data_IF_163769329013
#
_entry.id   IF_163769329013
#
_cell.length_a   1.000
_cell.length_b   1.000
_cell.length_c   1.000
_cell.angle_alpha   90.00
_cell.angle_beta   90.00
_cell.angle_gamma   90.00
#
_symmetry.space_group_name_H-M   'P 1'
#
loop_
_entity.id
_entity.type
_entity.pdbx_description
1 polymer ?
#
# COMPACT_ATOMS: atom_id res chain seq x y z
N UNK A 1 17.49 19.41 9.38
CA UNK A 1 18.39 18.90 7.93
C UNK A 1 18.22 19.45 6.73
N UNK A 2 18.67 20.09 5.83
CA UNK A 2 18.71 20.28 4.08
C UNK A 2 18.90 19.02 3.44
N UNK A 3 18.37 18.71 1.93
CA UNK A 3 18.56 17.82 1.00
C UNK A 3 18.08 18.76 -0.47
N UNK A 4 19.27 18.53 -1.02
CA UNK A 4 18.24 18.45 -2.73
C UNK A 4 18.04 17.56 -3.40
N UNK A 5 17.20 17.31 -3.59
CA UNK A 5 16.35 15.94 -4.25
C UNK A 5 15.71 16.49 -5.83
N UNK A 6 15.54 15.77 -6.36
CA UNK A 6 15.25 15.90 -7.97
C UNK A 6 13.30 15.74 -7.60
N UNK A 7 12.64 16.59 -8.86
CA UNK A 7 11.41 16.59 -8.69
C UNK A 7 11.25 15.47 -9.73
N UNK A 8 9.82 15.44 -9.93
CA UNK A 8 9.07 14.65 -10.87
C UNK A 8 9.49 14.90 -12.15
N UNK A 9 9.91 16.30 -12.87
CA UNK A 9 10.30 16.54 -13.82
C UNK A 9 12.00 16.93 -13.94
N UNK A 10 13.13 16.21 -13.22
CA UNK A 10 14.29 16.37 -13.16
C UNK A 10 15.01 17.60 -12.84
N UNK A 11 13.91 18.02 -12.25
CA UNK A 11 14.52 19.48 -11.83
C UNK A 11 14.86 19.39 -10.21
N UNK A 12 15.71 20.31 -9.89
CA UNK A 12 16.23 20.48 -8.65
C UNK A 12 15.40 20.81 -7.62
N UNK A 13 15.07 20.38 -6.47
CA UNK A 13 14.14 21.11 -5.77
C UNK A 13 15.21 20.56 -4.33
N UNK A 14 14.80 21.85 -3.21
CA UNK A 14 15.13 21.79 -2.08
C UNK A 14 14.20 21.33 -0.57
N UNK A 15 14.67 19.93 0.20
CA UNK A 15 13.82 20.31 1.12
C UNK A 15 14.48 20.31 2.38
N UNK A 16 13.82 21.07 3.45
CA UNK A 16 14.31 21.40 4.51
C UNK A 16 13.38 20.70 5.74
N UNK A 17 13.80 19.33 6.51
CA UNK A 17 13.27 18.58 7.47
C UNK A 17 13.47 19.86 8.69
N UNK A 18 12.64 20.13 9.32
CA UNK A 18 12.63 20.63 10.82
C UNK A 18 12.11 19.89 11.77
N UNK A 19 13.00 19.68 12.78
CA UNK A 19 13.00 18.78 13.53
C UNK A 19 13.61 18.98 15.17
N UNK A 20 12.97 18.77 16.16
CA UNK A 20 13.81 18.82 17.35
C UNK A 20 14.71 17.66 17.65
N UNK A 21 14.47 16.73 16.99
CA UNK A 21 14.82 15.38 17.02
C UNK A 21 16.77 15.72 16.36
N UNK A 22 17.38 14.67 17.08
CA UNK A 22 18.88 14.39 15.93
C UNK A 22 18.52 14.16 14.46
N UNK A 23 19.19 14.92 13.90
CA UNK A 23 19.45 14.73 11.73
C UNK A 23 18.67 13.18 11.57
N UNK A 24 19.32 12.61 12.05
CA UNK A 24 19.95 11.19 11.54
C UNK A 24 18.43 10.64 11.86
N UNK A 25 17.78 10.85 12.80
CA UNK A 25 16.53 10.07 13.38
C UNK A 25 15.44 10.76 12.62
N UNK A 26 15.41 12.02 12.89
CA UNK A 26 14.46 12.91 11.79
C UNK A 26 14.58 12.47 10.09
N UNK A 27 15.89 12.19 9.85
CA UNK A 27 15.36 11.58 8.67
C UNK A 27 15.25 10.26 8.34
N UNK A 28 15.29 9.74 9.16
CA UNK A 28 14.81 8.36 8.99
C UNK A 28 13.06 8.22 9.34
N UNK A 29 12.91 8.66 10.59
CA UNK A 29 11.19 9.17 10.38
C UNK A 29 10.34 9.85 9.35
N UNK A 30 10.99 10.67 8.98
CA UNK A 30 10.70 11.19 7.41
C UNK A 30 10.58 10.73 6.16
N UNK A 31 10.99 9.48 6.02
CA UNK A 31 11.19 8.25 5.26
C UNK A 31 9.90 7.45 5.23
N UNK A 32 9.52 7.74 6.44
CA UNK A 32 8.61 6.69 6.45
C UNK A 32 7.05 7.50 6.34
N UNK A 33 6.85 8.70 5.75
CA UNK A 33 6.07 9.20 5.49
C UNK A 33 5.56 9.02 4.07
N UNK A 34 6.74 8.52 3.64
CA UNK A 34 5.95 7.92 1.86
C UNK A 34 5.20 7.01 2.02
N UNK A 35 5.13 6.22 2.84
CA UNK A 35 4.10 4.85 3.23
C UNK A 35 2.76 5.68 3.06
N UNK A 36 2.25 6.93 3.14
CA UNK A 36 0.92 7.68 3.01
C UNK A 36 0.30 7.51 1.56
N UNK A 37 1.00 7.98 1.28
CA UNK A 37 1.48 8.01 -0.78
C UNK A 37 0.82 6.43 -1.21
N UNK A 38 1.78 5.61 -0.86
CA UNK A 38 1.33 4.60 -1.62
C UNK A 38 0.03 3.90 -1.01
N UNK A 39 -0.31 4.21 0.14
CA UNK A 39 -1.79 3.66 0.83
C UNK A 39 -2.59 4.71 0.15
N UNK A 40 -2.34 6.07 -0.23
CA UNK A 40 -3.41 6.27 -1.41
C UNK A 40 -3.45 6.15 -2.31
N UNK A 41 -2.30 5.69 -3.05
CA UNK A 41 -2.53 5.15 -4.62
C UNK A 41 -3.20 3.74 -4.38
N UNK A 42 -2.82 2.99 -3.65
CA UNK A 42 -4.01 1.89 -3.52
C UNK A 42 -5.45 1.89 -3.15
N UNK A 43 -5.28 2.82 -2.50
CA UNK A 43 -7.51 3.40 -2.12
C UNK A 43 -7.88 3.69 -3.61
N UNK A 44 -6.81 4.66 -4.77
CA UNK A 44 -7.18 5.09 -5.77
C UNK A 44 -7.11 4.21 -6.92
N UNK A 45 -6.32 4.38 -7.93
CA UNK A 45 -6.68 4.02 -9.06
C UNK A 45 -5.24 2.74 -9.27
N UNK A 46 -4.53 2.43 -8.05
CA UNK A 46 -3.85 1.36 -7.97
C UNK A 46 -4.83 -0.08 -7.91
N UNK A 47 -5.93 0.12 -6.78
CA UNK A 47 -6.62 -0.94 -5.78
C UNK A 47 -7.89 -0.93 -6.19
N UNK A 48 -8.59 -0.45 -5.24
CA UNK A 48 -10.13 -0.23 -4.97
C UNK A 48 -10.81 0.66 -5.73
N UNK A 49 -9.75 2.01 -6.27
CA UNK A 49 -10.30 3.23 -7.39
C UNK A 49 -11.96 4.04 -6.48
N UNK A 50 -11.65 3.92 -5.26
CA UNK A 50 -13.03 4.42 -4.52
C UNK A 50 -13.44 6.07 -5.27
N UNK A 51 -12.68 6.30 -5.62
CA UNK A 51 -13.10 7.65 -6.81
C UNK A 51 -13.77 7.39 -8.16
N UNK A 52 -13.95 6.67 -8.46
CA UNK A 52 -14.95 6.07 -9.80
C UNK A 52 -16.29 5.48 -9.02
N UNK A 53 -16.19 5.43 -8.12
CA UNK A 53 -17.85 5.23 -7.39
C UNK A 53 -18.92 5.99 -7.39
N UNK A 54 -18.56 7.44 -7.91
CA UNK A 54 -19.45 8.76 -8.15
C UNK A 54 -20.50 8.64 -6.77
N UNK A 55 -20.00 8.57 -5.33
CA UNK A 55 -20.49 8.75 -4.48
C UNK A 55 -20.49 9.68 -4.10
N UNK A 56 -21.71 10.62 -3.61
CA UNK A 56 -21.63 12.11 -3.47
C UNK A 56 -21.87 12.38 -1.68
N UNK A 57 -22.80 11.51 -1.02
CA UNK A 57 -23.13 11.52 0.10
C UNK A 57 -22.73 10.95 1.11
N UNK A 58 -21.87 12.64 2.13
CA UNK A 58 -21.34 11.86 2.87
C UNK A 58 -21.24 10.77 3.76
N UNK A 59 -22.31 10.27 4.33
CA UNK A 59 -22.69 9.02 5.06
C UNK A 59 -22.58 7.35 4.07
N UNK A 60 -22.59 7.67 3.04
CA UNK A 60 -22.62 6.66 2.06
C UNK A 60 -20.69 6.67 2.10
N UNK A 61 -20.09 7.67 1.64
CA UNK A 61 -18.72 7.74 1.29
C UNK A 61 -18.22 7.07 2.84
N UNK A 62 -18.54 7.17 4.13
CA UNK A 62 -17.92 7.37 5.15
C UNK A 62 -18.03 5.22 5.66
N UNK A 63 -19.51 5.31 5.19
CA UNK A 63 -19.86 3.62 5.37
C UNK A 63 -18.81 3.02 3.96
N UNK A 64 -19.12 3.39 2.83
CA UNK A 64 -17.95 2.67 2.02
C UNK A 64 -16.99 2.74 2.66
N UNK A 65 -16.09 3.90 3.24
CA UNK A 65 -14.47 4.22 3.22
C UNK A 65 -14.15 2.65 4.50
N UNK A 66 -14.80 2.48 5.59
CA UNK A 66 -15.16 1.73 6.36
C UNK A 66 -14.68 0.27 5.91
N UNK A 67 -15.29 -0.17 4.89
CA UNK A 67 -15.41 -1.66 4.60
C UNK A 67 -13.87 -1.54 3.41
N UNK A 68 -13.46 -0.39 2.45
CA UNK A 68 -12.30 -0.63 2.15
C UNK A 68 -11.16 -0.36 2.40
N UNK A 69 -11.03 -0.11 4.06
CA UNK A 69 -10.06 -0.14 4.78
C UNK A 69 -10.13 -1.27 5.23
N UNK A 70 -10.57 -2.43 5.71
CA UNK A 70 -10.65 -3.39 6.13
C UNK A 70 -10.54 -4.24 5.37
N UNK A 71 -10.89 -4.16 3.78
CA UNK A 71 -10.52 -4.74 2.52
C UNK A 71 -8.85 -4.50 2.70
N UNK A 72 -8.29 -3.07 2.63
CA UNK A 72 -7.30 -2.84 2.13
C UNK A 72 -6.50 -3.67 3.50
N UNK A 73 -6.75 -3.87 4.96
CA UNK A 73 -5.97 -4.32 5.60
C UNK A 73 -5.68 -5.77 5.33
N UNK A 74 -7.02 -6.25 4.82
CA UNK A 74 -6.86 -7.88 4.09
C UNK A 74 -5.49 -7.85 3.59
N UNK A 75 -5.87 -7.18 2.20
CA UNK A 75 -5.04 -7.72 1.03
C UNK A 75 -3.54 -7.41 1.17
N UNK A 76 -3.12 -6.29 3.00
CA UNK A 76 -1.94 -6.06 2.87
C UNK A 76 -1.28 -7.13 3.83
N UNK A 77 -2.36 -7.91 4.39
CA UNK A 77 -1.47 -8.95 5.66
C UNK A 77 -1.44 -10.10 4.41
N UNK A 78 -2.22 -11.13 3.44
CA UNK A 78 -2.22 -12.12 2.36
C UNK A 78 -1.10 -11.43 1.79
N UNK A 79 -0.50 -9.83 1.21
CA UNK A 79 0.54 -9.54 0.80
C UNK A 79 1.94 -10.11 1.73
N UNK A 80 1.89 -9.77 2.24
CA UNK A 80 2.84 -9.58 3.57
C UNK A 80 3.26 -11.83 3.59
N UNK A 81 2.24 -12.09 3.95
CA UNK A 81 2.26 -13.32 4.18
C UNK A 81 2.76 -14.25 2.85
N UNK A 82 2.24 -13.98 1.90
CA UNK A 82 2.78 -14.71 0.53
C UNK A 82 4.17 -13.95 0.37
N UNK A 83 4.49 -12.98 0.40
CA UNK A 83 5.93 -12.36 0.56
C UNK A 83 6.75 -13.05 1.49
N UNK A 84 6.31 -13.45 2.34
CA UNK A 84 7.60 -13.67 3.98
C UNK A 84 7.32 -15.28 3.52
N UNK A 85 6.53 -16.23 2.93
CA UNK A 85 6.16 -17.77 2.98
C UNK A 85 6.47 -18.25 1.91
N UNK A 86 5.70 -17.62 0.91
CA UNK A 86 5.08 -18.17 -0.10
C UNK A 86 6.29 -17.94 -1.71
N UNK A 87 6.43 -16.69 -2.06
CA UNK A 87 7.59 -16.44 -2.63
C UNK A 87 7.41 -14.90 -2.74
N UNK A 88 8.87 -14.29 -2.79
CA UNK A 88 9.30 -12.85 -2.20
C UNK A 88 9.00 -12.17 -3.34
N UNK A 89 8.67 -10.49 -3.18
CA UNK A 89 8.11 -10.12 -3.93
C UNK A 89 9.58 -9.64 -4.68
N UNK A 90 9.82 -9.47 -6.29
CA UNK A 90 11.15 -9.31 -6.62
C UNK A 90 11.82 -7.85 -6.22
N UNK A 91 12.93 -7.69 -5.78
CA UNK A 91 13.93 -5.95 -6.00
C UNK A 91 14.17 -5.69 -6.99
N UNK A 92 13.44 -4.42 -7.06
CA UNK A 92 14.28 -4.26 -9.10
C UNK A 92 15.80 -3.56 -8.69
N UNK A 93 16.55 -3.11 -9.57
CA UNK A 93 17.97 -2.56 -9.50
C UNK A 93 17.82 -1.37 -9.11
N UNK A 94 17.04 -0.47 -8.72
CA UNK A 94 16.86 0.81 -7.86
C UNK A 94 16.52 0.21 -6.65
N UNK A 95 16.80 -0.79 -6.01
CA UNK A 95 16.21 -1.01 -4.51
C UNK A 95 15.30 -0.79 -4.34
N UNK A 96 14.03 -1.20 -4.74
CA UNK A 96 12.47 -0.76 -4.69
C UNK A 96 12.17 -2.21 -4.93
N UNK A 97 11.33 -2.66 -4.69
CA UNK A 97 9.86 -4.16 -4.82
C UNK A 97 9.03 -3.50 -5.89
N UNK A 98 8.74 -4.64 -7.10
CA UNK A 98 8.50 -4.54 -7.97
C UNK A 98 7.16 -4.50 -8.01
N UNK A 99 6.73 -4.34 -6.53
CA UNK A 99 5.32 -4.77 -6.25
C UNK A 99 4.76 -4.03 -4.57
N UNK A 100 3.92 -3.28 -4.12
CA UNK A 100 3.90 -3.34 -3.13
C UNK A 100 2.78 -4.54 -2.04
N UNK A 101 3.12 -4.41 -1.15
CA UNK A 101 2.12 -6.06 -0.69
C UNK A 101 1.05 -5.52 -0.74
N UNK A 102 0.27 -4.29 -0.62
CA UNK A 102 -1.33 -4.47 -1.01
C UNK A 102 -1.29 -5.03 -2.55
N UNK A 103 -0.55 -4.60 -3.26
CA UNK A 103 -0.87 -5.14 -5.02
C UNK A 103 -0.94 -6.23 -4.96
N UNK A 104 0.74 -6.91 -4.43
CA UNK A 104 0.51 -8.33 -4.49
C UNK A 104 -0.12 -9.30 -4.02
N UNK A 105 -1.01 -8.99 -2.53
CA UNK A 105 -2.34 -9.26 -1.90
C UNK A 105 -3.66 -9.19 -2.54
N UNK A 106 -3.70 -8.26 -3.12
CA UNK A 106 -4.37 -7.83 -3.84
C UNK A 106 -5.23 -8.46 -5.15
N UNK A 107 -4.17 -8.80 -5.97
CA UNK A 107 -4.20 -9.77 -7.27
C UNK A 107 -4.60 -10.98 -6.54
N UNK A 108 -4.02 -11.79 -5.49
CA UNK A 108 -3.65 -12.82 -5.39
C UNK A 108 -5.29 -12.96 -4.98
N UNK A 109 -5.88 -12.27 -3.71
CA UNK A 109 -7.10 -12.40 -3.16
C UNK A 109 -8.20 -12.32 -4.78
N UNK A 110 -7.80 -11.73 -5.87
CA UNK A 110 -8.54 -11.16 -7.16
C UNK A 110 -8.43 -12.58 -7.55
N UNK A 111 -7.67 -13.30 -7.92
CA UNK A 111 -7.36 -14.50 -8.25
C UNK A 111 -7.77 -15.38 -7.40
N UNK A 112 -8.18 -16.02 -6.20
CA UNK A 112 -8.49 -16.74 -5.56
C UNK A 112 -10.38 -16.51 -5.42
N UNK A 113 -10.79 -15.53 -5.62
CA UNK A 113 -12.48 -15.04 -5.28
C UNK A 113 -12.84 -15.20 -7.18
N UNK A 114 -12.02 -14.82 -8.08
CA UNK A 114 -12.98 -14.39 -9.50
C UNK A 114 -12.04 -15.63 -10.45
N UNK A 115 -11.14 -16.61 -10.44
CA UNK A 115 -10.68 -17.62 -10.52
C UNK A 115 -10.93 -18.79 -10.55
N UNK A 116 -12.53 -19.31 -11.16
CA UNK A 116 -12.91 -20.94 -10.79
C UNK A 116 -11.56 -21.53 -10.92
N UNK A 117 -11.06 -21.51 -12.06
CA UNK A 117 -9.60 -22.32 -12.09
C UNK A 117 -8.53 -22.13 -11.14
N UNK A 118 -8.38 -21.29 -10.17
CA UNK A 118 -7.26 -21.62 -9.03
C UNK A 118 -7.28 -22.33 -7.87
N UNK A 119 -7.08 -23.24 -7.45
CA UNK A 119 -7.18 -23.55 -6.50
C UNK A 119 -5.79 -23.72 -5.76
N UNK A 120 -5.81 -22.82 -4.63
CA UNK A 120 -5.11 -22.80 -3.89
C UNK A 120 -5.41 -23.01 -2.22
N UNK A 121 -4.38 -23.95 -1.22
CA UNK A 121 -4.87 -23.86 0.11
C UNK A 121 -4.39 -22.68 0.92
N UNK A 122 -4.21 -21.80 0.57
CA UNK A 122 -3.85 -20.76 1.42
C UNK A 122 -5.47 -20.46 1.92
N UNK A 123 -5.89 -20.42 3.02
CA UNK A 123 -7.28 -20.29 3.93
C UNK A 123 -7.16 -18.50 3.93
N UNK A 124 -7.42 -17.27 2.85
CA UNK A 124 -7.08 -16.24 2.78
C UNK A 124 -8.66 -15.29 3.86
N UNK A 125 -9.51 -16.43 4.44
CA UNK A 125 -10.12 -15.73 5.33
C UNK A 125 -9.97 -15.68 6.68
N UNK A 126 -8.66 -16.79 6.86
CA UNK A 126 -7.75 -16.43 8.34
C UNK A 126 -6.99 -15.14 8.85
N UNK A 127 -7.14 -14.26 7.42
CA UNK A 127 -6.44 -12.64 7.92
C UNK A 127 -7.19 -12.07 7.80
N UNK A 128 -8.61 -12.24 8.22
CA UNK A 128 -9.76 -11.42 8.69
C UNK A 128 -9.81 -11.99 10.00
N UNK A 129 -10.00 -13.11 10.41
CA UNK A 129 -9.91 -13.75 11.94
C UNK A 129 -9.29 -12.88 12.87
N UNK A 130 -9.88 -12.06 13.93
CA UNK A 130 -9.68 -11.92 14.69
C UNK A 130 -9.12 -12.97 15.88
N UNK A 131 -8.97 -14.17 15.69
CA UNK A 131 -8.51 -15.10 16.50
C UNK A 131 -7.47 -15.55 16.47
#
# INVERSE_FOLDING_TARGET
>A
SGCKVMDKNGKPELQIIISFCKPEIAYKIYKERWQIETAFKALKTSGFNIENTHLTELDRIEKLFALVIIAFTWAYLVGIFLHEIIKPIRILNNGRKAKSFFKYGLNYIENVLLNTCFQDNINIYKFLSCT
#
